data_IF_424486353756
#
_entry.id   IF_424486353756
#
_cell.length_a   1.000
_cell.length_b   1.000
_cell.length_c   1.000
_cell.angle_alpha   90.00
_cell.angle_beta   90.00
_cell.angle_gamma   90.00
#
_symmetry.space_group_name_H-M   'P 1'
#
loop_
_entity.id
_entity.type
_entity.pdbx_description
1 polymer ?
#
# COMPACT_ATOMS: atom_id res chain seq x y z
N UNK A 1 25.29 35.90 -21.13
CA UNK A 1 24.17 34.98 -21.87
C UNK A 1 22.82 34.82 -20.56
N UNK A 2 22.10 34.88 -20.93
CA UNK A 2 21.04 34.90 -20.11
C UNK A 2 20.57 33.54 -19.89
N UNK A 3 20.20 32.72 -18.43
CA UNK A 3 20.25 31.56 -18.17
C UNK A 3 18.87 30.49 -18.71
N UNK A 4 18.12 31.19 -19.21
CA UNK A 4 16.93 30.49 -19.98
C UNK A 4 17.71 29.54 -21.03
N UNK A 5 18.74 30.24 -21.71
CA UNK A 5 18.96 29.26 -22.46
C UNK A 5 19.89 27.91 -22.82
N UNK A 6 20.16 27.49 -21.40
CA UNK A 6 20.42 26.56 -20.94
C UNK A 6 19.85 25.41 -20.06
N UNK A 7 18.65 25.58 -19.80
CA UNK A 7 17.37 24.86 -19.74
C UNK A 7 16.77 24.23 -20.61
N UNK A 8 16.76 24.75 -21.80
CA UNK A 8 16.00 23.93 -23.02
C UNK A 8 17.10 23.18 -23.82
N UNK A 9 18.44 23.05 -23.32
CA UNK A 9 19.34 22.25 -23.54
C UNK A 9 19.50 21.16 -23.24
N UNK A 10 19.14 20.82 -21.91
CA UNK A 10 18.74 19.90 -21.03
C UNK A 10 17.62 18.78 -21.12
N UNK A 11 16.57 19.24 -22.03
CA UNK A 11 15.33 19.05 -22.44
C UNK A 11 15.02 17.78 -23.49
N UNK A 12 16.04 17.65 -24.24
CA UNK A 12 16.45 16.82 -25.09
C UNK A 12 15.08 16.95 -26.20
N UNK A 13 15.02 18.08 -26.92
CA UNK A 13 13.90 18.50 -28.08
C UNK A 13 14.86 19.08 -29.01
N UNK A 14 15.48 17.95 -29.79
CA UNK A 14 15.74 18.22 -31.27
C UNK A 14 14.91 17.34 -32.01
N UNK A 15 14.40 18.47 -32.71
CA UNK A 15 13.52 18.19 -34.18
C UNK A 15 14.27 17.20 -35.11
N UNK A 16 13.47 16.22 -36.15
CA UNK A 16 13.78 15.49 -37.02
C UNK A 16 14.51 16.28 -37.88
N UNK A 17 15.43 15.89 -38.76
CA UNK A 17 14.51 16.05 -40.71
C UNK A 17 14.93 14.61 -41.36
N UNK A 18 13.42 14.36 -42.34
CA UNK A 18 13.18 13.11 -43.37
C UNK A 18 14.62 13.50 -44.32
N UNK A 19 14.71 12.53 -45.00
CA UNK A 19 14.48 12.47 -45.97
C UNK A 19 15.03 10.71 -46.96
N UNK A 20 13.69 10.50 -47.98
CA UNK A 20 13.41 9.27 -48.89
C UNK A 20 15.00 8.17 -49.46
N UNK A 21 14.81 7.29 -49.86
CA UNK A 21 14.54 6.59 -50.83
C UNK A 21 14.55 5.29 -51.16
N UNK A 22 13.25 4.70 -51.40
CA UNK A 22 13.31 3.18 -52.06
C UNK A 22 14.02 2.79 -53.72
N UNK A 23 14.23 1.68 -53.80
CA UNK A 23 13.14 0.68 -54.78
C UNK A 23 14.00 -0.55 -54.02
N UNK A 24 12.93 -1.77 -54.38
CA UNK A 24 12.27 -2.86 -55.26
C UNK A 24 13.13 -3.93 -55.51
N UNK A 25 13.22 -5.14 -55.30
CA UNK A 25 12.04 -5.98 -56.56
C UNK A 25 12.21 -7.11 -55.86
N UNK A 26 10.88 -7.95 -56.21
CA UNK A 26 10.43 -9.53 -56.50
C UNK A 26 10.36 -10.52 -55.53
N UNK A 27 9.63 -11.28 -56.02
CA UNK A 27 8.41 -11.74 -56.80
C UNK A 27 7.56 -12.99 -56.20
N UNK A 28 6.53 -13.04 -56.48
CA UNK A 28 5.47 -14.26 -56.84
C UNK A 28 5.51 -15.46 -55.74
N UNK A 29 4.52 -16.66 -55.77
CA UNK A 29 2.75 -16.39 -56.06
C UNK A 29 2.43 -17.19 -55.32
N UNK A 30 0.80 -16.79 -54.87
CA UNK A 30 -0.77 -16.98 -55.50
C UNK A 30 -0.86 -18.79 -54.43
N UNK A 31 -2.40 -18.89 -53.86
CA UNK A 31 -3.10 -19.55 -54.56
C UNK A 31 -3.94 -19.35 -53.11
N UNK A 32 -5.37 -19.89 -52.72
CA UNK A 32 -6.54 -19.28 -53.82
C UNK A 32 -7.99 -19.36 -53.65
N UNK A 33 -8.55 -18.50 -52.48
CA UNK A 33 -10.18 -18.42 -52.73
C UNK A 33 -11.14 -19.41 -52.08
N UNK A 34 -12.32 -19.10 -51.44
CA UNK A 34 -13.38 -18.85 -50.77
C UNK A 34 -14.88 -20.15 -50.56
N UNK A 35 -14.85 -19.96 -49.45
CA UNK A 35 -16.72 -20.21 -49.77
C UNK A 35 -17.33 -19.89 -47.94
N UNK A 36 -18.67 -18.90 -48.61
CA UNK A 36 -20.00 -18.83 -47.86
C UNK A 36 -20.57 -19.47 -46.67
N UNK A 37 -21.41 -19.02 -46.20
CA UNK A 37 -21.85 -18.89 -45.76
C UNK A 37 -22.81 -17.79 -44.76
N UNK A 38 -24.18 -16.86 -45.28
CA UNK A 38 -25.04 -16.55 -44.04
C UNK A 38 -26.23 -17.64 -43.77
N UNK A 39 -27.25 -16.86 -43.34
CA UNK A 39 -28.22 -16.57 -41.94
C UNK A 39 -28.95 -17.83 -41.89
N UNK A 40 -29.17 -17.52 -40.34
CA UNK A 40 -30.98 -17.76 -39.89
C UNK A 40 -31.38 -16.67 -38.65
N UNK A 41 -32.27 -16.57 -38.79
CA UNK A 41 -32.85 -15.81 -37.31
C UNK A 41 -34.34 -16.63 -37.43
N UNK A 42 -34.94 -16.32 -35.95
CA UNK A 42 -35.93 -16.97 -35.20
C UNK A 42 -35.42 -17.73 -34.45
N UNK A 43 -36.36 -17.74 -32.73
CA UNK A 43 -37.68 -17.66 -32.76
C UNK A 43 -37.70 -16.69 -31.12
N UNK A 44 -38.98 -15.81 -31.24
CA UNK A 44 -39.47 -15.57 -29.76
C UNK A 44 -40.03 -16.90 -28.73
N UNK A 45 -39.53 -16.65 -27.61
CA UNK A 45 -39.62 -17.24 -26.16
C UNK A 45 -39.88 -16.61 -25.09
N UNK A 46 -41.19 -15.67 -24.74
CA UNK A 46 -41.33 -14.98 -23.09
C UNK A 46 -42.42 -16.27 -22.53
N UNK A 47 -43.04 -16.53 -21.72
CA UNK A 47 -42.23 -15.54 -20.00
C UNK A 47 -42.40 -17.03 -19.30
N UNK A 48 -40.86 -16.63 -17.90
CA UNK A 48 -41.99 -17.72 -16.65
C UNK A 48 -41.02 -16.96 -15.83
N UNK A 49 -41.43 -15.77 -14.71
CA UNK A 49 -40.95 -15.80 -13.83
C UNK A 49 -41.14 -16.29 -12.65
N UNK A 50 -39.97 -17.11 -11.59
CA UNK A 50 -40.17 -17.24 -10.57
C UNK A 50 -40.01 -15.90 -9.40
N UNK A 51 -41.19 -15.89 -8.32
CA UNK A 51 -41.44 -14.79 -7.32
C UNK A 51 -40.18 -15.44 -6.68
N UNK A 52 -39.25 -14.18 -6.18
CA UNK A 52 -38.06 -14.33 -5.64
C UNK A 52 -38.54 -13.60 -3.87
N UNK A 53 -38.97 -14.33 -3.15
CA UNK A 53 -39.14 -13.74 -1.75
C UNK A 53 -38.35 -13.10 -1.34
N UNK A 54 -38.29 -11.24 -0.14
CA UNK A 54 -37.11 -11.07 -0.29
C UNK A 54 -36.78 -11.09 1.19
N UNK A 55 -35.79 -12.29 1.39
CA UNK A 55 -35.26 -12.55 3.06
C UNK A 55 -34.64 -11.32 3.40
N UNK A 56 -34.97 -10.96 4.26
CA UNK A 56 -34.96 -10.12 5.55
C UNK A 56 -32.70 -9.63 5.19
N UNK A 57 -32.57 -8.75 4.74
CA UNK A 57 -31.09 -8.43 5.04
C UNK A 57 -31.06 -7.98 6.16
N UNK A 58 -29.76 -9.14 6.61
CA UNK A 58 -29.18 -8.62 8.18
C UNK A 58 -28.42 -7.71 8.01
N UNK A 59 -28.39 -6.55 9.01
CA UNK A 59 -27.55 -5.54 8.98
C UNK A 59 -26.35 -5.61 9.22
N UNK A 60 -25.51 -5.01 8.31
CA UNK A 60 -24.35 -5.60 8.68
C UNK A 60 -23.28 -4.96 9.50
N UNK A 61 -22.26 -5.67 10.51
CA UNK A 61 -22.05 -4.85 11.82
C UNK A 61 -21.21 -3.35 11.09
N UNK A 62 -21.96 -2.71 12.57
CA UNK A 62 -21.41 -1.16 12.12
C UNK A 62 -19.79 -0.90 12.41
N UNK A 63 -19.07 -0.85 11.71
CA UNK A 63 -17.86 -1.00 11.84
C UNK A 63 -17.76 0.66 12.17
N UNK A 64 -17.37 0.90 13.47
CA UNK A 64 -17.60 2.29 14.17
C UNK A 64 -16.46 3.10 13.04
N UNK A 65 -17.17 4.20 12.98
CA UNK A 65 -16.59 4.90 11.98
C UNK A 65 -16.44 6.30 12.63
N UNK A 66 -15.47 6.45 13.51
CA UNK A 66 -14.51 7.64 14.35
C UNK A 66 -13.59 8.14 13.28
N UNK A 67 -14.35 8.83 12.02
CA UNK A 67 -13.77 10.04 11.45
C UNK A 67 -14.24 11.12 11.93
N UNK A 68 -13.03 11.67 12.52
CA UNK A 68 -12.44 13.88 12.68
C UNK A 68 -11.19 13.02 14.02
N UNK A 69 -10.10 11.90 13.28
CA UNK A 69 -9.05 11.64 13.91
C UNK A 69 -8.30 12.97 14.98
N UNK A 70 -7.99 13.43 15.67
CA UNK A 70 -7.14 14.08 16.15
C UNK A 70 -6.04 13.33 17.02
N UNK A 71 -4.92 13.11 16.64
CA UNK A 71 -4.09 11.69 17.11
C UNK A 71 -4.55 11.74 18.70
N UNK A 72 -4.95 10.57 19.07
CA UNK A 72 -5.49 10.02 19.94
C UNK A 72 -4.32 10.28 21.97
N UNK A 73 -4.96 10.28 22.96
CA UNK A 73 -4.09 10.63 23.97
C UNK A 73 -2.37 9.37 23.97
N UNK A 74 -3.45 8.48 23.62
CA UNK A 74 -1.94 7.52 23.86
C UNK A 74 -1.51 7.50 22.48
N UNK A 75 -1.89 8.01 21.17
CA UNK A 75 -0.71 8.29 20.19
C UNK A 75 -0.32 8.92 20.42
N UNK A 76 -0.47 9.76 21.43
CA UNK A 76 0.95 11.10 21.80
C UNK A 76 1.46 10.27 22.64
N UNK A 77 1.73 9.65 23.32
CA UNK A 77 2.27 8.36 24.45
C UNK A 77 3.22 8.06 23.17
N UNK A 78 2.73 7.25 22.11
CA UNK A 78 3.48 6.11 21.22
C UNK A 78 4.47 7.18 20.54
N UNK A 79 3.85 8.53 20.03
CA UNK A 79 4.99 9.70 19.50
C UNK A 79 6.13 9.96 20.34
N UNK A 80 5.79 10.27 21.26
CA UNK A 80 6.65 10.46 22.75
C UNK A 80 8.11 9.66 22.51
N UNK A 81 7.51 8.70 22.81
CA UNK A 81 8.45 6.99 22.58
C UNK A 81 9.06 7.03 21.39
N UNK A 82 8.45 6.71 20.26
CA UNK A 82 9.01 6.67 18.65
C UNK A 82 10.06 7.92 18.87
N UNK A 83 9.55 9.12 19.39
CA UNK A 83 10.54 10.44 19.29
C UNK A 83 12.07 10.24 20.19
N UNK A 84 11.81 9.28 21.51
CA UNK A 84 13.79 8.86 21.83
C UNK A 84 14.00 8.08 21.42
N UNK A 85 13.43 7.05 19.69
CA UNK A 85 14.23 6.10 19.25
C UNK A 85 14.80 6.92 18.27
N UNK A 86 16.34 6.03 17.96
CA UNK A 86 16.92 6.25 16.59
C UNK A 86 16.42 5.13 15.01
N UNK A 87 14.94 5.84 15.02
CA UNK A 87 14.61 4.99 14.05
C UNK A 87 15.14 5.18 12.46
N UNK A 88 15.06 4.14 11.76
CA UNK A 88 15.72 4.37 10.37
C UNK A 88 14.44 3.38 9.50
N UNK A 89 13.64 2.69 9.72
CA UNK A 89 13.03 2.36 9.27
C UNK A 89 11.97 1.58 9.83
N UNK A 90 10.53 1.81 9.74
CA UNK A 90 9.22 1.56 10.01
C UNK A 90 8.28 0.85 8.93
N UNK A 91 7.73 -0.23 9.69
CA UNK A 91 6.79 -1.02 9.39
C UNK A 91 5.49 -0.58 10.18
N UNK A 92 4.51 -0.58 8.95
CA UNK A 92 3.21 0.26 9.53
C UNK A 92 1.91 -1.09 9.07
N UNK A 93 1.46 -2.37 10.19
CA UNK A 93 0.49 -2.48 9.67
C UNK A 93 -1.04 -2.39 9.87
N UNK A 94 -2.17 -1.93 9.18
CA UNK A 94 -3.42 -1.57 9.18
C UNK A 94 -2.95 -0.36 9.27
N UNK A 95 -2.99 0.91 8.38
CA UNK A 95 -2.56 2.38 8.48
C UNK A 95 -4.55 2.98 8.82
N UNK A 96 -5.39 2.52 8.06
CA UNK A 96 -6.54 2.73 8.39
C UNK A 96 -6.95 4.04 7.83
N UNK A 97 -7.00 5.19 8.59
CA UNK A 97 -7.19 6.51 8.20
C UNK A 97 -6.26 7.14 7.59
N UNK A 98 -5.08 7.00 7.99
CA UNK A 98 -3.69 7.30 7.69
C UNK A 98 -2.91 8.82 8.42
N UNK A 99 -4.15 9.05 9.57
CA UNK A 99 -3.74 10.45 10.10
C UNK A 99 -2.74 10.11 10.71
N UNK A 100 -2.84 9.20 11.74
CA UNK A 100 -1.44 8.24 12.64
C UNK A 100 -0.51 8.38 12.04
N UNK A 101 -0.37 7.85 10.80
CA UNK A 101 0.99 7.50 9.82
C UNK A 101 1.67 8.79 9.72
N UNK A 102 0.89 10.13 9.25
CA UNK A 102 1.16 11.20 8.81
C UNK A 102 1.81 12.04 10.29
N UNK A 103 1.27 11.87 11.47
CA UNK A 103 1.45 12.27 12.89
C UNK A 103 2.95 11.92 13.48
N UNK A 104 3.06 10.62 13.28
CA UNK A 104 4.42 9.86 13.29
C UNK A 104 5.12 10.09 12.94
N UNK A 105 5.25 10.32 11.19
CA UNK A 105 6.18 10.65 10.67
C UNK A 105 6.72 12.43 10.60
N UNK A 106 5.33 13.28 10.83
CA UNK A 106 6.10 14.48 11.10
C UNK A 106 6.73 14.49 12.62
N UNK A 107 6.62 14.08 13.31
CA UNK A 107 7.19 13.67 14.74
C UNK A 107 8.57 13.16 14.14
N UNK A 108 8.87 12.03 13.87
CA UNK A 108 10.03 11.38 13.09
C UNK A 108 10.99 12.15 12.25
N UNK A 109 10.49 13.04 11.20
CA UNK A 109 11.24 13.54 10.52
C UNK A 109 11.79 15.19 11.22
N UNK A 110 11.19 15.67 11.79
CA UNK A 110 11.31 16.86 12.55
C UNK A 110 12.92 17.27 13.50
N UNK A 111 13.34 16.32 13.37
CA UNK A 111 14.33 15.72 14.67
C UNK A 111 15.51 15.96 13.87
N UNK A 112 15.98 17.23 12.42
CA UNK A 112 16.46 16.98 12.32
C UNK A 112 17.78 15.95 11.42
N UNK A 113 16.80 14.27 11.46
CA UNK A 113 17.64 13.34 10.65
C UNK A 113 18.41 13.58 9.31
N UNK A 114 19.84 12.96 9.15
CA UNK A 114 20.23 13.42 7.72
C UNK A 114 19.68 12.82 6.65
N UNK A 115 18.99 11.66 7.45
CA UNK A 115 19.05 10.72 6.80
C UNK A 115 17.20 10.09 6.23
N UNK A 116 17.03 10.08 5.26
CA UNK A 116 15.31 9.76 5.35
C UNK A 116 15.03 8.87 5.65
N UNK A 117 13.88 8.47 6.42
CA UNK A 117 13.40 7.57 7.29
C UNK A 117 12.68 6.91 6.14
N UNK A 118 12.62 5.37 6.10
CA UNK A 118 12.09 4.38 5.17
C UNK A 118 10.59 4.01 5.71
N UNK A 119 9.48 4.08 5.32
CA UNK A 119 8.40 4.17 5.98
C UNK A 119 7.79 2.73 4.68
N UNK A 120 7.28 1.99 5.29
CA UNK A 120 6.59 0.51 5.00
C UNK A 120 5.19 0.31 5.49
N UNK A 121 3.98 0.49 4.39
CA UNK A 121 2.91 0.58 4.74
C UNK A 121 2.21 -0.76 4.40
N UNK A 122 1.59 -1.61 5.19
CA UNK A 122 0.89 -2.82 4.60
C UNK A 122 -1.02 -2.34 4.77
N UNK A 123 -1.52 -1.97 3.77
CA UNK A 123 -3.11 -2.27 3.87
C UNK A 123 -3.76 -2.87 2.83
N UNK A 124 -5.19 -2.55 2.93
CA UNK A 124 -5.72 -3.33 1.80
C UNK A 124 -6.25 -1.70 0.77
N UNK A 125 -6.17 -0.62 2.12
CA UNK A 125 -6.77 0.56 1.00
C UNK A 125 -8.16 0.65 1.00
N UNK A 126 -8.81 1.01 -0.34
CA UNK A 126 -9.88 1.16 -1.20
C UNK A 126 -10.34 -0.29 -1.09
N UNK A 127 -9.41 -1.36 -1.28
CA UNK A 127 -10.08 -2.38 -1.31
C UNK A 127 -10.43 -3.21 -0.33
N UNK A 128 -9.82 -3.13 0.66
CA UNK A 128 -10.48 -3.47 2.03
C UNK A 128 -11.81 -2.50 2.58
N UNK A 129 -12.14 -1.94 1.90
CA UNK A 129 -13.31 -0.84 1.94
C UNK A 129 -13.18 0.48 2.83
N UNK A 130 -11.71 0.72 3.26
CA UNK A 130 -11.39 1.59 3.84
C UNK A 130 -11.63 3.26 2.95
N UNK A 131 -11.68 4.11 3.57
CA UNK A 131 -12.01 5.52 3.04
C UNK A 131 -10.90 6.03 1.99
N UNK A 132 -9.87 5.20 2.93
CA UNK A 132 -8.54 6.25 2.66
C UNK A 132 -7.88 5.93 1.40
N UNK A 133 -7.93 6.02 0.14
CA UNK A 133 -7.37 5.62 -1.14
C UNK A 133 -5.63 5.49 -1.37
N UNK A 134 -4.91 4.77 -1.77
CA UNK A 134 -3.79 4.53 -1.83
C UNK A 134 -2.88 5.75 -2.74
N UNK A 135 -3.44 5.90 -3.86
CA UNK A 135 -3.45 7.28 -4.37
C UNK A 135 -3.35 8.65 -3.10
N UNK A 136 -4.70 8.83 -2.51
CA UNK A 136 -4.39 9.92 -1.45
C UNK A 136 -3.33 10.16 -0.42
N UNK A 137 -3.18 8.69 -0.05
CA UNK A 137 -2.38 7.99 1.18
C UNK A 137 -0.81 8.66 0.56
N UNK A 138 -0.26 8.06 -0.52
CA UNK A 138 0.79 8.42 -1.28
C UNK A 138 1.36 9.97 -1.18
N UNK A 139 0.09 10.59 -1.98
CA UNK A 139 -0.20 11.47 -1.53
C UNK A 139 0.25 12.93 -0.75
N UNK A 140 -0.69 12.33 0.16
CA UNK A 140 0.29 13.16 1.69
C UNK A 140 1.06 12.88 2.14
N UNK A 141 1.91 11.89 2.01
CA UNK A 141 3.16 11.11 2.71
C UNK A 141 4.02 11.90 1.71
N UNK A 142 3.98 12.82 0.27
CA UNK A 142 4.87 13.18 -0.36
C UNK A 142 5.52 14.61 0.49
N UNK A 143 5.08 15.19 1.40
CA UNK A 143 4.89 16.62 1.98
C UNK A 143 6.00 16.10 2.90
N UNK A 144 6.86 14.81 3.52
CA UNK A 144 7.45 14.10 4.35
C UNK A 144 8.89 14.19 3.87
N UNK A 145 10.18 14.43 4.18
CA UNK A 145 11.16 13.49 3.88
C UNK A 145 11.32 12.50 3.96
N UNK A 146 10.68 11.58 3.68
CA UNK A 146 11.19 9.69 4.05
C UNK A 146 10.39 9.53 3.06
N UNK A 147 11.02 7.93 2.73
CA UNK A 147 10.73 7.37 1.72
C UNK A 147 9.76 6.04 1.55
N UNK A 148 8.79 6.64 1.08
CA UNK A 148 7.33 5.67 1.20
C UNK A 148 6.82 4.65 0.35
N UNK A 149 6.95 3.48 1.15
CA UNK A 149 6.68 2.20 -0.09
C UNK A 149 5.12 1.25 0.77
N UNK A 150 4.40 1.85 0.04
CA UNK A 150 3.01 1.01 0.25
C UNK A 150 2.51 -0.15 -0.62
N UNK A 151 2.09 -0.92 0.07
CA UNK A 151 1.90 -2.50 -0.27
C UNK A 151 0.46 -2.85 0.11
N UNK A 152 -0.49 -2.16 -1.20
CA UNK A 152 -1.68 -2.49 -1.13
C UNK A 152 -2.26 -4.30 -1.05
N UNK A 153 -2.03 -5.14 -0.01
CA UNK A 153 -2.38 -6.44 0.08
C UNK A 153 -3.15 -6.37 1.41
N UNK A 154 -3.32 -7.60 1.66
CA UNK A 154 -4.06 -8.31 3.15
C UNK A 154 -2.48 -8.26 4.00
N UNK A 155 -2.74 -8.85 5.03
CA UNK A 155 -1.60 -8.38 6.08
C UNK A 155 -0.22 -9.76 5.77
N UNK A 156 -1.14 -10.63 5.48
CA UNK A 156 0.00 -12.04 5.44
C UNK A 156 0.65 -11.71 3.99
N UNK A 157 -0.19 -11.33 3.08
CA UNK A 157 0.37 -11.82 1.62
C UNK A 157 1.42 -10.30 1.63
N UNK A 158 1.36 -9.08 2.44
CA UNK A 158 1.98 -7.95 2.95
C UNK A 158 3.39 -8.16 3.31
N UNK A 159 2.98 -8.95 4.20
CA UNK A 159 4.02 -9.51 5.42
C UNK A 159 4.94 -10.11 4.39
N UNK A 160 4.40 -11.39 3.61
CA UNK A 160 5.24 -12.06 2.87
C UNK A 160 6.46 -11.04 1.89
N UNK A 161 5.54 -10.24 1.33
CA UNK A 161 6.52 -8.99 0.26
C UNK A 161 7.11 -8.69 1.17
N UNK A 162 7.44 -8.22 2.09
CA UNK A 162 8.47 -7.32 3.32
C UNK A 162 9.17 -7.78 3.47
N UNK A 163 9.10 -8.82 4.03
CA UNK A 163 10.09 -10.09 4.09
C UNK A 163 11.23 -10.24 3.08
N UNK A 164 10.87 -10.25 1.55
CA UNK A 164 11.27 -10.86 0.69
C UNK A 164 12.37 -9.45 0.05
N UNK A 165 11.22 -8.21 0.42
CA UNK A 165 11.81 -7.17 -0.85
C UNK A 165 12.77 -6.21 0.17
N UNK A 166 12.35 -5.83 1.55
CA UNK A 166 12.98 -4.69 2.42
C UNK A 166 13.73 -5.17 3.46
N UNK A 167 13.94 -6.75 3.55
CA UNK A 167 14.71 -7.27 5.01
C UNK A 167 14.16 -7.06 6.47
N UNK A 168 15.69 -6.63 6.59
CA UNK A 168 15.27 -6.13 8.22
C UNK A 168 14.58 -4.57 8.91
N UNK A 169 13.71 -4.57 9.79
CA UNK A 169 13.25 -2.90 10.30
C UNK A 169 13.40 -2.80 11.71
N UNK A 170 13.50 -0.92 11.75
CA UNK A 170 13.96 -1.04 13.30
C UNK A 170 12.24 -0.80 14.24
N UNK A 171 11.50 -0.50 13.40
CA UNK A 171 10.21 -0.05 14.10
C UNK A 171 8.91 -0.99 13.68
N UNK A 172 8.08 -1.64 14.66
CA UNK A 172 6.96 -2.49 13.73
C UNK A 172 5.74 -1.41 14.70
N UNK A 173 4.97 -0.88 13.80
CA UNK A 173 3.85 -0.55 14.02
C UNK A 173 2.16 -2.00 13.32
N UNK A 174 1.65 -2.25 14.79
CA UNK A 174 0.82 -3.39 14.81
C UNK A 174 -0.47 -2.91 15.18
N UNK A 175 -1.22 -2.02 14.19
CA UNK A 175 -2.69 -1.64 14.25
C UNK A 175 -3.61 -2.51 14.05
N UNK A 176 -3.82 -3.51 13.56
CA UNK A 176 -4.62 -4.42 13.00
C UNK A 176 -5.48 -4.83 14.54
N UNK A 177 -7.15 -4.84 14.55
CA UNK A 177 -7.72 -5.32 15.59
C UNK A 177 -7.69 -7.09 16.08
N UNK A 178 -6.88 -7.34 15.51
CA UNK A 178 -6.98 -9.04 16.36
C UNK A 178 -5.12 -8.91 15.86
N UNK A 179 -4.91 -9.87 17.40
CA UNK A 179 -3.21 -10.24 17.71
C UNK A 179 -2.72 -11.01 16.31
N UNK A 180 -1.52 -11.01 16.21
CA UNK A 180 -0.79 -11.13 14.73
C UNK A 180 -0.71 -13.29 14.88
N UNK A 181 -1.39 -13.48 13.90
CA UNK A 181 -1.51 -15.24 14.11
C UNK A 181 -0.40 -15.62 13.50
N UNK A 182 0.11 -16.97 13.84
CA UNK A 182 1.68 -17.93 13.97
C UNK A 182 2.39 -17.68 12.98
N UNK A 183 1.61 -17.84 11.63
CA UNK A 183 2.41 -17.48 10.84
C UNK A 183 2.80 -15.72 10.48
N UNK A 184 2.51 -14.97 10.88
CA UNK A 184 2.36 -13.70 10.60
C UNK A 184 3.85 -13.26 11.79
N UNK A 185 3.73 -13.85 13.07
CA UNK A 185 4.47 -13.98 14.25
C UNK A 185 5.82 -13.93 13.78
N UNK A 186 6.23 -15.12 12.75
CA UNK A 186 7.05 -16.00 12.16
C UNK A 186 7.85 -14.78 11.15
N UNK A 187 6.59 -14.24 9.84
CA UNK A 187 7.12 -13.68 9.24
C UNK A 187 7.84 -11.99 10.18
N UNK A 188 7.13 -11.69 11.10
CA UNK A 188 7.84 -10.50 12.28
C UNK A 188 8.76 -10.76 12.50
N UNK A 189 9.16 -12.08 13.09
CA UNK A 189 10.51 -12.42 13.72
C UNK A 189 11.57 -12.47 12.45
N UNK A 190 11.24 -12.44 11.20
CA UNK A 190 12.59 -11.97 10.31
C UNK A 190 12.89 -11.13 9.83
N UNK A 191 11.64 -9.91 10.08
CA UNK A 191 11.57 -8.91 10.13
C UNK A 191 12.04 -8.21 11.09
N UNK A 192 12.39 -8.73 12.17
CA UNK A 192 13.23 -7.86 12.91
C UNK A 192 14.40 -8.30 13.17
N UNK A 193 15.17 -7.40 13.71
CA UNK A 193 16.59 -7.19 14.14
C UNK A 193 16.59 -7.37 15.96
N UNK A 194 17.61 -7.48 16.67
CA UNK A 194 17.39 -7.74 18.09
C UNK A 194 17.18 -6.20 18.73
N UNK A 195 17.35 -5.41 18.13
CA UNK A 195 16.78 -4.06 18.59
C UNK A 195 15.67 -3.62 18.07
N UNK A 196 14.96 -4.48 17.38
CA UNK A 196 13.41 -4.13 16.73
C UNK A 196 12.25 -4.20 18.10
N UNK A 197 12.05 -2.46 17.77
CA UNK A 197 10.66 -2.37 18.68
C UNK A 197 9.33 -2.53 18.15
N UNK A 198 8.53 -3.45 18.61
CA UNK A 198 7.24 -3.82 18.26
C UNK A 198 6.02 -3.49 19.24
N UNK A 199 4.99 -2.31 18.04
CA UNK A 199 3.82 -1.65 19.29
C UNK A 199 3.37 -2.35 18.68
N UNK A 200 2.34 -2.69 19.48
CA UNK A 200 0.80 -3.74 19.34
C UNK A 200 -0.26 -2.64 19.70
N UNK A 201 -1.53 -2.37 19.08
CA UNK A 201 -2.42 -2.02 19.70
C UNK A 201 -3.33 -2.48 19.79
N UNK A 202 -3.63 -2.70 21.34
CA UNK A 202 -4.60 -3.30 22.07
C UNK A 202 -5.53 -2.75 22.80
N UNK A 203 -6.96 -2.86 22.70
CA UNK A 203 -7.83 -2.25 22.92
C UNK A 203 -7.90 -0.62 22.89
N UNK A 204 -7.09 -0.19 21.84
CA UNK A 204 -6.59 1.24 21.77
C UNK A 204 -6.06 2.21 22.47
N UNK A 205 -5.16 1.08 23.19
CA UNK A 205 -3.55 1.20 24.27
C UNK A 205 -1.96 0.73 22.87
N UNK A 206 -1.61 1.24 23.38
CA UNK A 206 0.08 0.84 22.66
C UNK A 206 0.49 0.04 23.67
N UNK A 207 0.65 -1.19 23.38
CA UNK A 207 1.90 -1.87 24.15
C UNK A 207 3.39 -2.10 23.24
N UNK A 208 4.41 -1.57 24.01
CA UNK A 208 6.07 -1.84 23.57
C UNK A 208 6.15 -3.77 24.07
N UNK A 209 6.55 -4.11 22.99
CA UNK A 209 7.06 -5.39 23.24
C UNK A 209 8.49 -5.50 22.61
N UNK A 210 9.77 -5.67 23.11
CA UNK A 210 10.85 -5.95 22.46
C UNK A 210 11.47 -7.22 22.01
N UNK A 211 11.40 -7.29 20.82
CA UNK A 211 11.53 -8.48 19.92
C UNK A 211 13.12 -9.70 20.46
N UNK A 212 13.84 -9.00 21.25
CA UNK A 212 14.86 -9.29 21.93
C UNK A 212 15.02 -10.30 23.18
N UNK A 213 13.61 -10.05 23.34
CA UNK A 213 13.72 -10.59 25.47
C UNK A 213 12.60 -11.26 25.35
N UNK A 214 11.38 -11.61 24.99
CA UNK A 214 9.98 -12.02 24.99
C UNK A 214 9.08 -12.34 23.66
N UNK A 215 9.34 -13.01 23.10
CA UNK A 215 8.01 -13.70 21.81
C UNK A 215 7.28 -14.94 22.56
N UNK A 216 7.87 -15.44 23.43
CA UNK A 216 7.36 -16.88 24.56
C UNK A 216 6.38 -16.63 25.66
N UNK A 217 6.14 -15.39 25.86
CA UNK A 217 5.24 -15.62 27.21
C UNK A 217 4.06 -14.24 27.38
N UNK A 218 3.49 -14.90 26.89
CA UNK A 218 1.33 -14.35 27.07
C UNK A 218 0.21 -15.19 26.27
N UNK A 219 0.59 -16.20 26.87
CA UNK A 219 -0.48 -17.49 26.71
C UNK A 219 -1.40 -17.23 28.25
N UNK A 220 -1.67 -17.24 29.01
CA UNK A 220 -2.31 -17.34 30.35
C UNK A 220 -3.67 -17.09 30.63
#
# INVERSE_FOLDING_TARGET
MPLRKLWNSIRGKSATPTVSSTPETGDGPRAASPTSAEPHPRSAGTPASPTATPVAAADPPRTSRNTTGTATRDDKKLFRRIESLSVQSVLEVCVGDGQRSLAMLHSLTHKGHSTPIHYIAIDEFEMGGNALSLRNFHKQLREFPAKAHLVPMTIDAGLDRVVRTYGQVDLVLWSAAQPPTPAQQNALTRLCKPTTIVFAQENGRWSETLTGLTLSKRAA
#
